data_IF_681409094245
#
_entry.id   IF_681409094245
#
_cell.length_a   1.000
_cell.length_b   1.000
_cell.length_c   1.000
_cell.angle_alpha   90.00
_cell.angle_beta   90.00
_cell.angle_gamma   90.00
#
_symmetry.space_group_name_H-M   'P 1'
#
loop_
_entity.id
_entity.type
_entity.pdbx_description
1 polymer ?
#
# COMPACT_ATOMS: atom_id res chain seq x y z
N UNK A 1 3.69 -2.54 17.40
CA UNK A 1 2.58 -2.42 15.78
C UNK A 1 1.42 -1.57 16.42
N UNK A 2 1.07 -0.49 15.98
CA UNK A 2 -0.24 0.11 15.70
C UNK A 2 -0.88 -0.39 14.97
N UNK A 3 -2.36 -0.73 15.10
CA UNK A 3 -3.12 -1.27 13.90
C UNK A 3 -3.49 -0.41 13.10
N UNK A 4 -3.41 -0.44 11.83
CA UNK A 4 -3.61 0.40 10.91
C UNK A 4 -4.92 1.11 10.83
N UNK A 5 -5.78 0.78 10.99
CA UNK A 5 -7.00 1.09 10.83
C UNK A 5 -7.19 1.95 12.95
N UNK A 6 -6.83 2.94 13.13
CA UNK A 6 -7.06 3.84 14.06
C UNK A 6 -8.26 4.89 13.99
N UNK A 7 -8.64 5.08 12.95
CA UNK A 7 -9.70 5.94 13.21
C UNK A 7 -11.33 5.08 12.54
N UNK A 8 -12.13 5.45 12.45
CA UNK A 8 -13.83 4.74 12.21
C UNK A 8 -13.92 4.93 10.68
N UNK A 9 -13.02 5.57 9.70
CA UNK A 9 -12.78 5.63 8.24
C UNK A 9 -12.00 5.06 7.84
N UNK A 10 -12.73 3.86 7.41
CA UNK A 10 -11.53 2.36 6.85
C UNK A 10 -10.33 3.23 5.81
N UNK A 11 -9.42 3.10 5.98
CA UNK A 11 -8.27 3.45 4.88
C UNK A 11 -7.55 2.54 4.24
N UNK A 12 -7.29 2.88 3.07
CA UNK A 12 -7.04 2.30 1.85
C UNK A 12 -6.55 3.03 1.04
N UNK A 13 -5.57 2.53 0.53
CA UNK A 13 -4.75 2.98 -0.96
C UNK A 13 -6.04 3.24 -2.24
N UNK A 14 -6.19 4.43 -2.74
CA UNK A 14 -6.89 4.92 -4.07
C UNK A 14 -6.50 3.66 -5.23
N UNK A 15 -5.13 3.38 -5.41
CA UNK A 15 -4.93 3.14 -6.83
C UNK A 15 -4.81 1.19 -6.52
N UNK A 16 -5.07 0.72 -5.26
CA UNK A 16 -5.15 -0.31 -4.87
C UNK A 16 -6.21 -0.49 -5.09
N UNK A 17 -7.37 -1.80 -5.77
CA UNK A 17 -8.31 -2.58 -6.02
C UNK A 17 -8.11 -4.14 -4.87
N UNK A 18 -8.27 -3.44 -3.36
CA UNK A 18 -7.93 -4.47 -2.63
C UNK A 18 -9.49 -5.58 -2.88
N UNK A 19 -10.56 -5.93 -3.39
CA UNK A 19 -11.72 -6.48 -3.34
C UNK A 19 -11.29 -7.80 -4.29
N UNK A 20 -10.15 -7.96 -5.14
CA UNK A 20 -9.95 -9.03 -6.07
C UNK A 20 -10.87 -10.11 -5.76
N UNK A 21 -11.66 -10.89 -6.66
CA UNK A 21 -12.56 -12.04 -6.90
C UNK A 21 -11.79 -12.94 -6.99
N UNK A 22 -11.23 -13.83 -5.67
CA UNK A 22 -10.67 -15.34 -5.40
C UNK A 22 -11.43 -16.21 -6.56
N UNK A 23 -10.77 -16.32 -7.48
CA UNK A 23 -11.56 -17.73 -7.66
C UNK A 23 -11.15 -19.14 -7.32
N UNK A 24 -12.01 -19.60 -6.63
CA UNK A 24 -12.25 -20.87 -5.86
C UNK A 24 -11.64 -22.30 -5.88
N UNK A 25 -10.81 -21.97 -6.70
CA UNK A 25 -9.36 -22.85 -7.49
C UNK A 25 -8.04 -22.64 -6.32
N UNK A 26 -7.98 -23.17 -5.58
CA UNK A 26 -6.90 -23.91 -4.59
C UNK A 26 -6.06 -22.92 -4.98
N UNK A 27 -4.88 -21.76 -4.16
CA UNK A 27 -3.81 -21.53 -3.14
C UNK A 27 -4.00 -20.91 -2.05
N UNK A 28 -3.81 -21.73 -1.00
CA UNK A 28 -4.06 -20.28 0.04
C UNK A 28 -2.91 -19.28 0.15
N UNK A 29 -2.12 -19.08 -1.14
CA UNK A 29 -1.24 -17.66 -0.82
C UNK A 29 -2.11 -16.63 -0.44
N UNK A 30 -1.82 -16.02 0.40
CA UNK A 30 -2.56 -14.69 1.28
C UNK A 30 -1.29 -13.78 0.07
N UNK A 31 -1.62 -13.93 -0.68
CA UNK A 31 -1.13 -13.12 -1.57
C UNK A 31 -1.40 -11.31 -1.41
N UNK A 32 -0.13 -10.77 -1.02
CA UNK A 32 0.24 -9.67 -0.41
C UNK A 32 -0.77 -8.68 -1.19
N UNK A 33 -1.54 -7.51 -0.76
CA UNK A 33 -1.96 -7.17 -2.09
C UNK A 33 -0.89 -5.71 -2.24
N UNK A 34 -1.09 -6.08 -3.72
CA UNK A 34 -0.41 -5.06 -4.60
C UNK A 34 -0.09 -3.60 -3.92
N UNK A 35 1.28 -3.47 -3.71
CA UNK A 35 1.90 -2.01 -3.05
C UNK A 35 2.35 -1.08 -3.95
N UNK A 36 1.41 -0.22 -4.39
CA UNK A 36 1.73 0.98 -5.42
C UNK A 36 3.09 1.87 -4.80
N UNK A 37 3.93 1.50 -5.10
CA UNK A 37 4.83 2.91 -5.19
C UNK A 37 5.61 3.52 -6.38
N UNK A 38 5.63 4.55 -5.96
CA UNK A 38 6.28 6.05 -7.05
C UNK A 38 7.78 5.59 -6.30
N UNK A 39 8.30 6.14 -7.82
CA UNK A 39 9.81 6.59 -7.86
C UNK A 39 9.90 8.15 -7.68
N UNK A 40 10.66 8.64 -6.96
CA UNK A 40 10.65 10.08 -6.66
C UNK A 40 11.63 10.46 -7.90
N UNK A 41 11.43 11.64 -8.13
CA UNK A 41 12.37 11.82 -9.96
C UNK A 41 13.41 12.69 -8.88
N UNK A 42 14.08 12.80 -7.39
CA UNK A 42 14.98 13.60 -7.32
C UNK A 42 16.51 12.44 -6.90
N UNK A 43 16.50 11.25 -7.24
CA UNK A 43 17.59 10.38 -7.22
C UNK A 43 17.62 9.57 -5.71
N UNK A 44 16.16 9.77 -4.71
CA UNK A 44 15.95 9.23 -3.92
C UNK A 44 15.67 7.63 -4.32
N UNK A 45 15.95 6.83 -3.63
CA UNK A 45 15.74 5.44 -3.73
C UNK A 45 14.67 5.34 -2.36
N UNK A 46 13.24 4.39 -3.10
CA UNK A 46 12.49 3.68 -2.43
C UNK A 46 13.01 3.23 -1.05
N UNK A 47 12.25 4.21 0.04
CA UNK A 47 12.47 2.34 1.21
C UNK A 47 12.20 1.15 1.22
N UNK A 48 12.66 0.58 1.95
CA UNK A 48 11.91 -1.04 2.01
C UNK A 48 10.79 -1.24 2.66
N UNK A 49 11.10 -0.01 3.71
CA UNK A 49 9.03 0.14 4.65
C UNK A 49 7.95 0.58 3.75
N UNK A 50 8.13 1.19 2.74
CA UNK A 50 7.27 2.02 1.74
C UNK A 50 6.54 0.17 0.60
N UNK A 51 8.14 -0.23 0.60
CA UNK A 51 7.64 -1.33 -0.43
C UNK A 51 6.90 -2.56 0.78
N UNK A 52 7.29 -3.00 1.65
CA UNK A 52 6.68 -4.05 2.40
C UNK A 52 5.90 -3.48 3.51
N UNK A 53 5.84 -2.07 3.66
CA UNK A 53 5.09 -1.83 4.91
C UNK A 53 3.81 -1.70 4.68
N UNK A 54 2.94 -2.15 5.72
CA UNK A 54 1.27 -2.11 5.26
C UNK A 54 0.59 -0.82 5.71
N UNK A 55 1.43 0.13 5.81
CA UNK A 55 0.70 1.66 6.39
C UNK A 55 -0.09 2.34 5.63
N UNK A 56 -1.05 3.22 5.60
CA UNK A 56 -1.35 3.78 4.94
C UNK A 56 -1.54 5.48 5.04
N UNK A 57 -1.15 6.04 4.51
CA UNK A 57 -0.37 7.80 5.01
C UNK A 57 -0.61 8.49 2.99
N UNK A 58 -1.20 9.02 3.49
CA UNK A 58 -1.86 10.12 1.98
C UNK A 58 -0.68 11.06 1.68
N UNK A 59 0.13 11.27 2.80
CA UNK A 59 1.05 12.24 2.95
C UNK A 59 2.46 11.88 2.62
N UNK A 60 2.54 10.35 2.37
CA UNK A 60 3.78 9.56 2.22
C UNK A 60 4.00 9.72 0.68
N UNK A 61 5.34 10.52 0.25
CA UNK A 61 5.92 10.74 -1.51
C UNK A 61 5.90 9.33 -1.90
N UNK A 62 5.91 8.40 -1.35
CA UNK A 62 6.28 7.30 -2.51
C UNK A 62 5.20 6.62 -2.43
N UNK A 63 4.06 6.44 -1.25
CA UNK A 63 2.42 5.66 -1.39
C UNK A 63 1.31 6.46 -2.00
N UNK A 64 1.54 7.92 -1.10
CA UNK A 64 0.55 8.78 -1.80
C UNK A 64 0.43 9.47 -2.92
N UNK A 65 -0.39 10.33 -3.02
CA UNK A 65 -0.20 11.50 -4.46
C UNK A 65 0.09 12.99 -4.25
N UNK A 66 1.32 12.49 -2.57
CA UNK A 66 2.04 13.87 -2.51
C UNK A 66 3.51 14.09 -3.47
N UNK A 67 3.39 15.21 -3.91
CA UNK A 67 4.88 15.36 -4.95
C UNK A 67 5.75 16.31 -3.90
N UNK A 68 7.07 15.88 -4.53
CA UNK A 68 8.33 16.86 -3.62
C UNK A 68 9.15 17.43 -4.97
#
# INVERSE_FOLDING_TARGET
>A
MVDIQTEHVYRKQLIIFQNKNRVLLGETIKEKLPQDNKNISLGFKTPKEAIEGTYIDKKCPFTGNFSI
#
